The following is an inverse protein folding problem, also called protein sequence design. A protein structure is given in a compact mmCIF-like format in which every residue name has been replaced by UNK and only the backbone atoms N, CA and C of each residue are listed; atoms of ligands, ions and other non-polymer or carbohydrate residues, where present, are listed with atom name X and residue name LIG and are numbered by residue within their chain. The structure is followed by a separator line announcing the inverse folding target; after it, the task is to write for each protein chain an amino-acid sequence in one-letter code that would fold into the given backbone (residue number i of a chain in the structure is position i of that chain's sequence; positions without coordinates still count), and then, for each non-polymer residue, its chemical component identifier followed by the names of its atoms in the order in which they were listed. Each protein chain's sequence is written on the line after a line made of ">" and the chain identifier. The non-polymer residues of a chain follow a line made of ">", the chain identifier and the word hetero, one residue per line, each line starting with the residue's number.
data_IF_739021207441
#
_entry.id   IF_739021207441
#
_cell.length_a   1.000
_cell.length_b   1.000
_cell.length_c   1.000
_cell.angle_alpha   90.00
_cell.angle_beta   90.00
_cell.angle_gamma   90.00
#
_symmetry.space_group_name_H-M   'P 1'
#
loop_
_entity.id
_entity.type
_entity.pdbx_description
1 polymer ?
#
# COMPACT_ATOMS: atom_id res chain seq x y z
N UNK A 1 -15.93 9.90 2.26
CA UNK A 1 -15.20 9.00 3.18
C UNK A 1 -15.27 8.35 4.44
N UNK A 2 -15.03 9.61 5.28
CA UNK A 2 -15.08 8.92 6.72
C UNK A 2 -16.40 8.90 7.62
N UNK A 3 -17.44 9.91 6.78
CA UNK A 3 -18.59 9.18 7.19
C UNK A 3 -19.47 8.16 6.81
N UNK A 4 -18.94 7.21 6.03
CA UNK A 4 -18.91 6.45 4.97
C UNK A 4 -18.42 4.86 6.13
N UNK A 5 -17.35 5.27 6.40
CA UNK A 5 -16.55 4.23 7.16
C UNK A 5 -16.99 4.35 8.51
N UNK A 6 -17.53 5.39 9.54
CA UNK A 6 -17.54 5.38 10.42
C UNK A 6 -18.14 4.44 11.28
N UNK A 7 -19.48 3.89 10.63
CA UNK A 7 -20.27 2.91 10.98
C UNK A 7 -19.31 1.44 10.86
N UNK A 8 -18.36 1.05 9.90
CA UNK A 8 -17.49 -0.15 9.83
C UNK A 8 -16.77 0.37 11.41
N UNK A 9 -15.80 1.34 11.31
CA UNK A 9 -14.91 0.98 12.12
C UNK A 9 -15.59 0.94 13.45
N UNK A 10 -16.57 1.79 13.63
CA UNK A 10 -17.52 1.35 14.95
C UNK A 10 -17.76 0.20 15.53
N UNK A 11 -17.97 -1.05 14.76
CA UNK A 11 -18.27 -2.06 14.80
C UNK A 11 -16.71 -2.61 15.04
N UNK A 12 -15.58 -2.73 14.31
CA UNK A 12 -14.84 -3.07 14.30
C UNK A 12 -13.58 -3.18 15.55
N UNK A 13 -13.96 -1.66 15.97
CA UNK A 13 -13.60 -1.36 16.77
C UNK A 13 -14.17 -1.11 18.58
N UNK A 14 -15.26 -1.73 18.86
CA UNK A 14 -16.14 -1.80 20.37
C UNK A 14 -15.30 -0.87 21.52
N UNK A 15 -14.52 -1.36 21.27
CA UNK A 15 -13.18 -0.37 22.72
C UNK A 15 -13.56 1.00 22.77
N UNK A 16 -13.79 1.33 21.44
CA UNK A 16 -13.41 3.67 20.85
C UNK A 16 -14.71 3.63 21.03
N UNK A 17 -15.24 4.52 21.87
CA UNK A 17 -16.76 5.37 22.51
C UNK A 17 -17.61 5.95 21.23
N UNK A 18 -18.55 5.48 20.85
CA UNK A 18 -19.26 6.24 19.38
C UNK A 18 -19.48 8.13 19.89
N UNK A 19 -18.45 8.57 18.69
CA UNK A 19 -18.16 9.84 18.96
C UNK A 19 -16.82 10.09 19.62
N UNK A 20 -15.92 9.65 19.75
CA UNK A 20 -14.86 9.73 20.40
C UNK A 20 -13.95 10.36 19.14
N UNK A 21 -13.16 11.26 19.47
CA UNK A 21 -12.15 11.98 18.23
C UNK A 21 -11.43 10.96 17.56
N UNK A 22 -11.06 9.78 18.14
CA UNK A 22 -10.52 8.70 17.58
C UNK A 22 -10.71 8.38 16.04
N UNK A 23 -12.35 8.06 16.30
CA UNK A 23 -13.25 7.42 15.16
C UNK A 23 -13.34 8.27 13.92
N UNK A 24 -13.27 9.99 13.71
CA UNK A 24 -13.01 11.07 12.52
C UNK A 24 -11.46 10.39 12.30
N UNK A 25 -10.31 10.95 13.01
CA UNK A 25 -9.04 11.07 12.74
C UNK A 25 -8.45 9.34 12.12
N UNK A 26 -9.02 8.04 12.35
CA UNK A 26 -8.63 7.32 11.80
C UNK A 26 -9.50 6.95 10.59
N UNK A 27 -10.99 7.08 10.26
CA UNK A 27 -11.52 7.23 9.54
C UNK A 27 -10.87 8.60 8.33
N UNK A 28 -10.06 9.64 8.42
CA UNK A 28 -9.43 10.59 7.35
C UNK A 28 -8.00 9.79 7.12
N UNK A 29 -7.32 9.30 8.32
CA UNK A 29 -5.93 8.68 7.76
C UNK A 29 -6.00 7.53 6.76
N UNK A 30 -7.25 6.53 7.34
CA UNK A 30 -7.89 5.54 6.06
C UNK A 30 -8.44 6.12 4.75
N UNK A 31 -8.83 7.56 4.63
CA UNK A 31 -8.78 8.17 3.56
C UNK A 31 -7.94 8.37 2.71
N UNK A 32 -6.86 9.19 3.80
CA UNK A 32 -5.51 9.70 3.17
C UNK A 32 -4.76 8.26 2.21
N UNK A 33 -4.60 7.45 3.03
CA UNK A 33 -4.16 6.41 2.76
C UNK A 33 -4.39 5.77 1.45
N UNK A 34 -5.84 5.45 1.44
CA UNK A 34 -6.77 4.98 -0.05
C UNK A 34 -6.55 6.04 -1.33
N UNK A 35 -6.61 7.30 -1.06
CA UNK A 35 -5.97 8.28 -1.88
C UNK A 35 -4.62 8.75 -2.53
N UNK A 36 -3.28 7.44 -1.52
CA UNK A 36 -2.38 7.54 -2.01
C UNK A 36 -1.48 8.73 -1.27
N UNK A 37 -1.95 9.41 -0.06
CA UNK A 37 -1.86 10.84 -0.15
C UNK A 37 -0.67 10.09 1.18
N UNK A 38 0.31 9.85 1.48
CA UNK A 38 1.37 9.51 1.86
C UNK A 38 2.12 10.73 3.32
N UNK A 39 2.35 11.61 2.88
CA UNK A 39 2.64 12.65 3.60
C UNK A 39 1.47 13.11 4.74
N UNK A 40 0.15 12.72 4.31
CA UNK A 40 -1.33 13.34 5.10
C UNK A 40 -1.39 12.51 6.07
N UNK A 41 -1.21 11.16 5.35
CA UNK A 41 -1.52 9.98 6.45
C UNK A 41 -0.93 10.10 7.73
N UNK A 42 0.43 9.66 7.64
CA UNK A 42 1.57 9.63 8.44
C UNK A 42 1.08 10.67 9.43
N UNK A 43 0.88 12.00 10.01
CA UNK A 43 0.83 13.05 10.96
C UNK A 43 -0.98 12.88 11.32
N UNK A 44 -1.70 12.39 10.03
CA UNK A 44 -3.22 12.06 11.07
C UNK A 44 -3.33 10.23 11.96
N UNK A 45 -2.19 9.93 11.04
CA UNK A 45 -2.57 8.11 11.96
C UNK A 45 -1.88 8.48 13.02
N UNK A 46 -0.58 9.27 13.32
CA UNK A 46 -0.21 9.50 14.99
C UNK A 46 -1.05 10.30 15.88
N UNK A 47 -1.89 11.36 15.13
CA UNK A 47 -3.09 12.07 16.12
C UNK A 47 -4.29 10.95 16.51
N UNK A 48 -4.14 9.60 15.48
CA UNK A 48 -5.26 8.84 15.95
C UNK A 48 -4.85 7.96 16.96
N UNK A 49 -3.71 7.55 17.19
CA UNK A 49 -2.53 6.62 18.01
C UNK A 49 -2.79 7.61 19.30
N UNK A 50 -2.55 8.72 19.07
CA UNK A 50 -2.87 9.43 20.73
C UNK A 50 -4.22 9.70 21.15
N UNK A 51 -5.65 10.02 20.52
CA UNK A 51 -6.60 9.75 20.65
C UNK A 51 -7.09 8.55 21.07
N UNK A 52 -6.14 6.86 20.74
CA UNK A 52 -6.65 5.34 20.76
C UNK A 52 -5.97 5.37 22.17
N UNK A 53 -4.45 5.87 22.48
CA UNK A 53 -3.97 5.99 23.60
C UNK A 53 -4.99 6.33 25.24
N UNK A 54 -5.70 7.64 24.75
CA UNK A 54 -6.05 8.15 25.84
C UNK A 54 -7.06 7.04 26.33
N UNK A 55 -7.83 6.25 25.70
CA UNK A 55 -8.06 4.86 26.06
C UNK A 55 -7.85 3.83 26.29
N UNK A 56 -6.60 3.62 26.23
CA UNK A 56 -5.94 2.55 26.40
C UNK A 56 -5.64 2.53 27.64
N UNK A 57 -6.24 1.12 28.83
CA UNK A 57 -5.90 0.75 30.19
C UNK A 57 -4.16 0.73 30.24
N UNK A 58 -3.52 0.67 29.28
CA UNK A 58 -2.21 0.04 29.17
C UNK A 58 -0.98 1.18 29.09
N UNK A 59 -0.05 1.84 29.87
CA UNK A 59 0.76 3.02 28.44
C UNK A 59 1.82 2.32 27.91
N UNK A 60 1.85 0.94 28.16
CA UNK A 60 3.26 -0.19 26.96
C UNK A 60 2.61 -1.13 26.05
N UNK A 61 1.12 -1.47 26.33
CA UNK A 61 0.46 -2.81 25.90
C UNK A 61 -0.03 -2.09 25.21
N UNK A 62 -0.27 -2.86 23.70
CA UNK A 62 -1.07 -2.08 22.82
C UNK A 62 -2.49 -2.64 22.54
N UNK A 63 -3.28 -1.83 22.72
CA UNK A 63 -4.71 -1.97 22.45
C UNK A 63 -5.54 -2.80 21.45
N UNK A 64 -6.53 -3.47 21.32
CA UNK A 64 -6.84 -4.15 19.84
C UNK A 64 -7.61 -3.23 18.94
N UNK A 65 -7.75 -2.20 19.36
CA UNK A 65 -8.58 -0.99 18.33
C UNK A 65 -7.12 -0.61 17.78
N UNK A 66 -5.82 -0.31 18.83
CA UNK A 66 -4.89 0.56 18.35
C UNK A 66 -4.01 -0.96 17.25
N UNK A 67 -4.17 -2.08 17.66
CA UNK A 67 -3.55 -3.11 16.57
C UNK A 67 -4.26 -3.12 15.17
N UNK A 68 -5.43 -2.88 15.34
CA UNK A 68 -6.43 -2.93 14.58
C UNK A 68 -6.00 -2.11 13.58
N UNK A 69 -5.88 -1.01 13.87
CA UNK A 69 -5.95 0.74 13.32
C UNK A 69 -4.49 0.12 12.28
N UNK A 70 -3.52 -0.17 13.00
CA UNK A 70 -1.86 -0.41 13.08
C UNK A 70 -2.22 -1.23 11.72
N UNK A 71 -2.29 -2.41 12.05
CA UNK A 71 -2.34 -3.57 11.03
C UNK A 71 -3.20 -2.98 9.45
N UNK A 72 -4.25 -2.26 9.44
CA UNK A 72 -4.71 -1.95 8.23
C UNK A 72 -4.34 -0.46 7.44
N UNK A 73 -3.26 -0.23 8.10
CA UNK A 73 -2.15 0.96 7.70
C UNK A 73 -1.49 0.31 6.86
N UNK A 74 -0.35 -0.80 8.02
CA UNK A 74 0.63 -1.76 7.23
C UNK A 74 -0.14 -2.40 5.60
N UNK A 75 -1.24 -2.71 5.60
CA UNK A 75 -1.71 -3.57 4.84
C UNK A 75 -2.36 -2.36 3.52
N UNK A 76 -2.19 -1.28 3.88
CA UNK A 76 -2.34 -0.27 3.42
C UNK A 76 -3.71 -0.20 1.56
N UNK A 77 -5.09 -0.34 1.97
CA UNK A 77 -5.77 -0.32 0.86
C UNK A 77 -5.90 1.24 -0.43
N UNK A 78 -4.51 0.77 -1.37
CA UNK A 78 -4.07 2.19 -1.80
C UNK A 78 -5.26 2.21 -3.39
N UNK A 79 -5.56 2.89 -3.77
CA UNK A 79 -6.40 2.93 -5.18
C UNK A 79 -5.64 3.88 -5.93
N UNK A 80 -4.82 4.84 -5.53
CA UNK A 80 -4.48 5.42 -6.76
C UNK A 80 -2.99 5.78 -6.00
N UNK A 81 -2.04 5.10 -6.87
CA UNK A 81 -0.53 5.07 -6.48
C UNK A 81 0.23 5.63 -7.63
N UNK A 82 -0.28 7.04 -7.08
CA UNK A 82 0.26 7.98 -7.72
C UNK A 82 2.15 7.78 -7.72
N UNK A 83 2.35 7.78 -6.65
CA UNK A 83 3.68 7.94 -6.35
C UNK A 83 4.91 6.69 -7.62
N UNK A 84 3.88 5.76 -7.79
CA UNK A 84 4.92 4.15 -8.50
C UNK A 84 4.68 4.87 -9.72
N UNK A 85 3.31 5.40 -10.30
CA UNK A 85 3.12 5.56 -12.10
C UNK A 85 4.22 7.43 -11.98
N UNK A 86 4.73 8.01 -11.17
CA UNK A 86 5.44 8.71 -11.72
C UNK A 86 6.95 8.22 -11.61
N UNK A 87 6.66 7.23 -10.67
CA UNK A 87 8.38 6.85 -11.13
C UNK A 87 8.79 5.97 -12.47
N UNK A 88 7.91 4.90 -12.48
CA UNK A 88 7.58 4.65 -13.86
C UNK A 88 7.68 5.15 -15.27
N UNK A 89 7.19 6.56 -15.03
CA UNK A 89 7.33 7.86 -16.08
C UNK A 89 8.32 8.27 -15.98
N UNK A 90 9.04 8.30 -14.67
CA UNK A 90 10.37 8.93 -14.86
C UNK A 90 11.30 8.08 -15.48
N UNK A 91 11.23 6.69 -15.79
CA UNK A 91 11.74 5.39 -15.97
C UNK A 91 11.43 4.86 -17.11
N UNK A 92 10.99 5.99 -18.01
CA UNK A 92 10.47 5.83 -19.46
C UNK A 92 9.48 4.77 -19.64
N UNK A 93 8.45 4.29 -18.83
CA UNK A 93 7.66 3.94 -19.48
C UNK A 93 6.76 4.51 -20.21
N UNK A 94 6.30 3.06 -21.10
CA UNK A 94 5.41 3.34 -22.18
C UNK A 94 3.99 3.81 -21.61
N UNK A 95 3.31 3.05 -20.60
CA UNK A 95 2.44 3.34 -20.10
C UNK A 95 2.55 3.11 -18.51
N UNK A 96 2.52 4.52 -17.94
CA UNK A 96 3.39 4.69 -16.28
C UNK A 96 1.90 3.91 -15.74
N UNK A 97 0.73 4.02 -16.10
CA UNK A 97 -0.35 3.26 -15.08
C UNK A 97 -0.87 1.73 -15.41
N UNK A 98 0.02 1.26 -15.91
CA UNK A 98 0.09 -0.09 -16.88
C UNK A 98 -0.41 -1.14 -15.45
N UNK A 99 0.62 -0.97 -14.21
CA UNK A 99 0.45 -2.05 -13.10
C UNK A 99 -0.67 -1.41 -11.99
N UNK A 100 -1.65 -0.42 -12.69
CA UNK A 100 -2.64 -0.29 -11.78
C UNK A 100 -3.98 -0.99 -11.06
N UNK A 101 -4.26 -1.88 -11.68
CA UNK A 101 -5.43 -2.89 -11.40
C UNK A 101 -4.00 -4.15 -10.70
N UNK A 102 -3.41 -4.43 -10.94
CA UNK A 102 -2.23 -5.40 -10.53
C UNK A 102 -2.02 -4.90 -9.08
N UNK A 103 -1.84 -3.50 -8.75
CA UNK A 103 -1.45 -3.03 -7.37
C UNK A 103 -3.17 -3.09 -6.69
N UNK A 104 -4.19 -2.55 -7.16
CA UNK A 104 -5.08 -2.73 -6.36
C UNK A 104 -5.69 -4.22 -6.41
N UNK A 105 -5.60 -5.11 -6.89
CA UNK A 105 -5.85 -6.82 -6.70
C UNK A 105 -5.24 -7.10 -5.26
N UNK A 106 -3.56 -6.74 -5.79
CA UNK A 106 -2.72 -6.79 -4.38
C UNK A 106 -2.98 -6.67 -3.09
N UNK A 107 -3.50 -5.34 -3.29
CA UNK A 107 -3.28 -4.35 -1.66
C UNK A 107 -4.72 -5.03 -1.59
N UNK A 108 -5.91 -5.13 -2.37
CA UNK A 108 -7.05 -5.56 -1.79
C UNK A 108 -6.72 -6.99 -1.28
N UNK A 109 -6.16 -7.83 -1.24
CA UNK A 109 -5.72 -9.33 -0.74
C UNK A 109 -4.88 -8.71 0.76
N UNK A 110 -4.13 -8.06 0.17
CA UNK A 110 -2.88 -7.68 1.89
C UNK A 110 -3.82 -6.82 2.71
N UNK A 111 -5.10 -6.21 2.59
CA UNK A 111 -5.97 -5.53 3.22
C UNK A 111 -7.01 -7.04 4.09
N UNK A 112 -7.30 -7.25 3.34
CA UNK A 112 -8.48 -8.36 3.42
C UNK A 112 -7.76 -9.93 4.01
N UNK A 113 -6.20 -9.91 3.90
CA UNK A 113 -5.52 -11.06 4.74
C UNK A 113 -5.47 -10.79 6.36
N UNK A 114 -5.04 -8.79 6.37
CA UNK A 114 -4.61 -8.31 7.39
C UNK A 114 -5.97 -8.21 8.02
N UNK A 115 -6.93 -7.62 7.70
CA UNK A 115 -8.49 -7.57 8.66
C UNK A 115 -8.65 -9.36 9.36
N UNK A 116 -8.75 -10.10 8.41
CA UNK A 116 -9.18 -11.67 9.03
C UNK A 116 -8.20 -12.09 9.95
N UNK A 117 -6.56 -11.78 9.83
CA UNK A 117 -5.59 -11.97 10.98
C UNK A 117 -6.01 -11.48 12.14
N UNK A 118 -6.40 -10.12 12.32
CA UNK A 118 -6.44 -9.79 13.29
C UNK A 118 -8.03 -9.80 13.67
N UNK A 119 -8.66 -10.55 12.89
CA UNK A 119 -10.41 -10.89 12.96
C UNK A 119 -10.27 -11.82 14.36
N UNK A 120 -9.14 -13.13 13.59
CA UNK A 120 -9.22 -14.38 14.06
C UNK A 120 -8.35 -14.24 15.51
N UNK A 121 -7.31 -13.33 15.39
CA UNK A 121 -6.26 -12.64 16.91
C UNK A 121 -7.19 -12.34 17.86
N UNK A 122 -8.22 -11.19 17.51
CA UNK A 122 -9.17 -10.23 18.53
C UNK A 122 -10.72 -11.16 18.31
N UNK A 123 -10.83 -11.76 18.28
CA UNK A 123 -12.36 -12.45 17.85
C UNK A 123 -13.31 -11.76 17.20
N UNK A 124 -13.11 -11.25 16.29
CA UNK A 124 -14.17 -10.19 15.79
C UNK A 124 -15.25 -10.68 15.92
N UNK A 125 -16.54 -9.71 15.81
CA UNK A 125 -17.82 -10.40 15.22
C UNK A 125 -18.04 -9.51 13.97
N UNK A 126 -17.29 -10.79 12.70
CA UNK A 126 -17.51 -10.21 11.19
C UNK A 126 -18.99 -10.38 10.97
N UNK A 127 -19.74 -11.63 11.74
CA UNK A 127 -20.78 -11.49 11.21
C UNK A 127 -21.83 -10.48 11.62
N UNK A 128 -21.66 -9.46 12.32
CA UNK A 128 -22.38 -8.23 12.64
C UNK A 128 -22.64 -7.66 10.99
N UNK A 129 -24.65 -7.58 10.74
CA UNK A 129 -25.24 -6.65 9.50
C UNK A 129 -24.25 -6.04 9.43
N UNK A 130 -24.12 -4.88 10.01
CA UNK A 130 -22.97 -3.45 9.25
C UNK A 130 -21.32 -4.33 8.45
N UNK A 131 -20.61 -4.83 9.21
CA UNK A 131 -19.75 -5.35 8.82
C UNK A 131 -19.35 -6.29 7.55
N UNK A 132 -20.76 -7.16 7.80
CA UNK A 132 -20.93 -8.25 6.82
C UNK A 132 -21.34 -7.53 5.63
N UNK A 133 -22.26 -6.55 5.44
CA UNK A 133 -22.42 -5.83 4.59
C UNK A 133 -21.29 -5.00 3.74
N UNK A 134 -20.51 -4.38 4.55
CA UNK A 134 -18.77 -4.11 3.97
C UNK A 134 -18.18 -5.00 3.26
N UNK A 135 -18.28 -6.09 4.03
CA UNK A 135 -17.56 -7.22 3.41
C UNK A 135 -18.34 -8.02 2.16
N UNK A 136 -19.10 -7.96 2.14
CA UNK A 136 -20.07 -8.71 1.17
C UNK A 136 -20.01 -7.71 0.02
N UNK A 137 -19.85 -6.41 0.03
CA UNK A 137 -19.51 -5.05 -0.74
C UNK A 137 -19.04 -5.16 -1.52
N UNK A 138 -17.73 -5.25 -1.06
CA UNK A 138 -16.18 -5.44 -1.26
C UNK A 138 -15.92 -6.85 -2.21
N UNK A 139 -16.04 -7.51 -1.37
CA UNK A 139 -16.34 -9.11 -1.95
C UNK A 139 -17.07 -9.01 -3.55
N UNK A 140 -18.22 -8.94 -3.43
CA UNK A 140 -18.77 -8.64 -4.53
C UNK A 140 -18.46 -7.31 -5.71
N UNK A 141 -17.30 -6.19 -5.20
CA UNK A 141 -16.89 -5.30 -6.43
C UNK A 141 -15.42 -6.17 -6.86
N UNK A 142 -14.84 -7.09 -6.00
CA UNK A 142 -13.85 -7.77 -6.27
C UNK A 142 -14.15 -8.77 -7.25
N UNK A 143 -15.19 -9.37 -6.82
CA UNK A 143 -15.92 -10.89 -7.67
C UNK A 143 -16.49 -10.41 -8.92
N UNK A 144 -17.12 -9.20 -8.65
CA UNK A 144 -17.11 -8.35 -10.56
C UNK A 144 -15.93 -8.01 -11.30
N UNK A 145 -15.13 -7.55 -10.39
CA UNK A 145 -14.10 -6.96 -11.23
C UNK A 145 -13.04 -8.08 -12.15
N UNK A 146 -12.87 -9.49 -11.20
CA UNK A 146 -12.08 -10.38 -11.38
C UNK A 146 -12.98 -11.62 -12.55
N UNK A 147 -13.96 -11.47 -12.14
CA UNK A 147 -14.97 -12.17 -13.72
C UNK A 147 -14.75 -11.17 -14.91
N UNK A 148 -14.93 -10.16 -14.88
CA UNK A 148 -15.33 -8.94 -15.97
C UNK A 148 -13.39 -9.35 -16.46
N UNK A 149 -12.58 -9.77 -15.30
CA UNK A 149 -11.10 -9.73 -16.22
C UNK A 149 -10.65 -10.93 -16.48
N UNK A 150 -11.24 -12.03 -16.35
CA UNK A 150 -10.82 -13.77 -16.39
C UNK A 150 -11.04 -13.79 -17.59
N UNK A 151 -11.85 -13.70 -18.50
CA UNK A 151 -12.77 -13.60 -20.10
C UNK A 151 -11.35 -12.66 -21.03
N UNK A 152 -10.51 -12.16 -20.11
CA UNK A 152 -9.40 -10.91 -21.35
C UNK A 152 -8.44 -11.96 -22.08
N UNK A 153 -7.60 -11.50 -22.57
CA UNK A 153 -6.38 -11.56 -23.43
C UNK A 153 -5.51 -10.76 -22.36
N UNK A 154 -4.04 -11.15 -21.87
CA UNK A 154 -3.27 -10.05 -21.50
C UNK A 154 -3.02 -8.98 -22.16
N UNK A 155 -3.36 -8.85 -23.54
CA UNK A 155 -2.90 -7.74 -24.21
C UNK A 155 -4.43 -6.71 -23.35
N UNK A 156 -5.78 -7.25 -24.06
CA UNK A 156 -6.36 -6.45 -22.84
C UNK A 156 -6.77 -6.14 -21.64
N UNK A 157 -6.28 -7.12 -20.78
CA UNK A 157 -6.10 -6.80 -19.54
C UNK A 157 -5.02 -5.64 -19.31
N UNK A 158 -4.07 -5.68 -19.96
CA UNK A 158 -2.76 -4.45 -20.16
C UNK A 158 -3.49 -3.10 -20.64
N UNK A 159 -4.65 -3.04 -21.56
CA UNK A 159 -4.73 -2.03 -21.97
C UNK A 159 -6.69 -1.60 -21.57
N UNK A 160 -6.84 -2.39 -20.51
CA UNK A 160 -8.12 -2.03 -18.94
C UNK A 160 -7.40 -1.15 -18.30
N UNK A 161 -6.06 -2.13 -17.45
CA UNK A 161 -5.80 -1.19 -16.26
C UNK A 161 -4.68 -0.07 -16.97
N UNK A 162 -4.36 0.17 -17.70
CA UNK A 162 -3.92 1.73 -18.24
C UNK A 162 -5.05 2.29 -18.59
N UNK A 163 -6.26 2.01 -19.42
CA UNK A 163 -7.25 2.98 -19.40
C UNK A 163 -8.31 3.16 -17.97
N UNK A 164 -8.29 2.51 -17.30
CA UNK A 164 -8.75 2.47 -15.68
C UNK A 164 -8.47 3.25 -14.98
N UNK A 165 -6.56 3.28 -14.98
CA UNK A 165 -5.88 3.86 -14.23
C UNK A 165 -5.55 5.07 -14.61
N UNK A 166 -5.57 5.28 -15.90
CA UNK A 166 -5.63 6.69 -16.45
C UNK A 166 -7.17 7.67 -16.20
N UNK A 167 -7.99 7.07 -16.11
CA UNK A 167 -9.49 7.70 -16.44
C UNK A 167 -9.85 8.06 -14.63
N UNK A 168 -9.42 7.27 -13.58
CA UNK A 168 -8.98 7.44 -12.16
C UNK A 168 -7.89 8.56 -11.74
N UNK A 169 -7.29 8.68 -12.54
CA UNK A 169 -5.86 9.61 -12.29
C UNK A 169 -6.62 11.04 -12.77
N UNK A 170 -7.08 10.74 -13.59
CA UNK A 170 -7.64 12.36 -14.79
C UNK A 170 -8.94 12.65 -13.79
N UNK A 171 -10.36 12.07 -13.40
CA UNK A 171 -10.72 12.03 -12.47
C UNK A 171 -10.76 12.54 -11.17
N UNK A 172 -9.68 12.01 -10.15
CA UNK A 172 -9.89 12.86 -9.45
C UNK A 172 -8.71 14.12 -9.39
N UNK A 173 -8.24 14.47 -10.29
CA UNK A 173 -7.59 15.96 -10.55
C UNK A 173 -8.32 16.69 -10.91
N UNK A 174 -9.29 16.36 -11.71
CA UNK A 174 -10.62 17.16 -12.35
C UNK A 174 -11.65 17.17 -10.95
N UNK A 175 -12.03 16.63 -10.00
CA UNK A 175 -12.73 16.33 -9.06
C UNK A 175 -12.24 17.44 -8.19
N UNK A 176 -10.73 17.87 -7.98
CA UNK A 176 -10.14 18.35 -6.80
C UNK A 176 -10.64 20.03 -7.61
N UNK A 177 -10.04 19.90 -8.83
CA UNK A 177 -10.10 21.44 -9.66
C UNK A 177 -11.71 21.66 -9.71
N UNK A 178 -12.97 20.92 -9.95
CA UNK A 178 -14.23 21.56 -9.89
C UNK A 178 -14.52 21.60 -8.46
N UNK A 179 -14.36 20.81 -7.78
CA UNK A 179 -14.63 20.94 -5.95
C UNK A 179 -13.78 22.20 -5.56
N UNK A 180 -13.03 22.65 -5.73
CA UNK A 180 -12.48 24.16 -5.32
C UNK A 180 -13.00 25.07 -6.20
N UNK A 181 -13.53 25.05 -7.03
CA UNK A 181 -13.91 26.65 -7.93
C UNK A 181 -15.21 26.29 -7.45
N UNK A 182 -16.08 25.39 -7.44
CA UNK A 182 -17.29 25.72 -6.84
C UNK A 182 -17.37 26.19 -5.47
N UNK A 183 -16.38 25.68 -4.65
CA UNK A 183 -16.44 26.47 -3.65
C UNK A 183 -15.89 27.67 -3.01
N UNK A 184 -15.11 28.55 -4.43
CA UNK A 184 -14.69 29.78 -4.39
C UNK A 184 -13.03 29.76 -4.18
N UNK A 185 -12.25 28.94 -3.95
CA UNK A 185 -11.05 28.82 -3.86
C UNK A 185 -10.17 28.78 -5.13
N UNK A 186 -9.33 29.80 -5.07
CA UNK A 186 -8.21 30.33 -5.92
C UNK A 186 -7.64 28.99 -6.13
N UNK A 187 -8.02 28.41 -7.49
CA UNK A 187 -7.41 27.31 -7.99
C UNK A 187 -6.21 27.00 -8.22
N UNK A 188 -5.54 27.71 -8.95
CA UNK A 188 -4.56 27.97 -9.25
C UNK A 188 -3.43 29.09 -8.07
N UNK A 189 -3.60 29.75 -7.22
CA UNK A 189 -3.21 30.03 -6.34
C UNK A 189 -2.74 28.62 -5.36
N UNK A 190 -3.86 28.28 -5.21
CA UNK A 190 -3.80 26.57 -4.39
C UNK A 190 -2.89 25.59 -5.18
N UNK A 191 -3.15 25.29 -6.60
CA UNK A 191 -1.80 24.38 -7.27
C UNK A 191 -0.60 25.11 -6.95
N UNK A 192 -0.20 26.05 -7.40
CA UNK A 192 1.44 26.60 -7.15
C UNK A 192 1.96 26.80 -5.76
N UNK A 193 0.80 26.60 -5.05
CA UNK A 193 1.47 26.59 -3.58
C UNK A 193 1.54 24.38 -2.63
N UNK A 194 0.86 23.81 -3.17
CA UNK A 194 0.69 22.93 -3.26
C UNK A 194 1.76 22.32 -4.31
N UNK A 195 2.40 22.74 -5.42
CA UNK A 195 3.41 22.49 -6.23
C UNK A 195 4.87 22.15 -5.59
N UNK A 196 5.02 23.88 -4.52
CA UNK A 196 6.25 24.34 -4.37
C UNK A 196 5.95 23.32 -2.46
N UNK A 197 5.11 22.52 -2.18
CA UNK A 197 5.41 22.07 -0.80
C UNK A 197 6.13 20.73 -1.70
N UNK A 198 5.49 20.15 -2.62
CA UNK A 198 5.73 18.97 -3.27
C UNK A 198 7.16 18.81 -3.77
N UNK A 199 7.75 20.08 -4.23
CA UNK A 199 8.93 19.88 -4.70
C UNK A 199 10.20 20.24 -3.83
N UNK A 200 9.47 21.05 -2.65
CA UNK A 200 10.40 20.97 -1.30
C UNK A 200 10.70 19.74 -0.77
N UNK A 201 9.85 19.04 -0.70
CA UNK A 201 9.31 17.13 -0.14
C UNK A 201 10.37 16.26 -0.90
N UNK A 202 10.30 16.44 -2.87
CA UNK A 202 11.16 15.78 -3.47
C UNK A 202 12.57 16.19 -2.96
N UNK A 203 13.19 17.55 -3.17
CA UNK A 203 14.26 17.99 -2.25
C UNK A 203 14.82 17.00 -1.57
N UNK A 204 13.89 16.94 -0.31
CA UNK A 204 14.41 16.24 0.83
C UNK A 204 14.34 15.05 0.85
N UNK A 205 14.02 14.35 0.09
CA UNK A 205 14.21 12.88 0.12
C UNK A 205 14.83 13.01 -1.30
N UNK A 206 15.67 13.53 -1.85
CA UNK A 206 17.06 12.64 -2.90
C UNK A 206 18.29 12.08 -2.48
N UNK A 207 18.60 13.25 -1.33
CA UNK A 207 19.68 12.40 -0.43
C UNK A 207 19.84 11.08 0.05
N UNK A 208 18.36 10.73 0.57
CA UNK A 208 18.35 9.33 0.98
C UNK A 208 17.99 8.15 -0.16
N UNK A 209 17.29 8.54 -1.17
CA UNK A 209 17.25 8.03 -2.66
C UNK A 209 18.38 7.53 -3.44
N UNK A 210 19.80 8.38 -3.15
CA UNK A 210 20.62 8.60 -3.63
C UNK A 210 21.30 7.41 -2.87
N UNK A 211 21.42 7.30 -1.02
CA UNK A 211 21.88 6.60 -0.60
C UNK A 211 21.65 5.35 -0.22
N UNK A 212 20.77 5.27 -0.91
CA UNK A 212 19.91 3.59 -1.11
C UNK A 212 20.45 3.27 -2.37
N UNK A 213 20.18 4.31 -3.40
CA UNK A 213 20.56 3.56 -4.54
C UNK A 213 21.97 3.08 -4.54
N UNK A 214 23.36 4.04 -3.92
CA UNK A 214 24.54 3.43 -3.93
C UNK A 214 24.57 2.45 -3.27
N UNK A 215 24.03 2.20 -1.94
CA UNK A 215 23.86 0.52 -1.57
C UNK A 215 23.39 -0.45 -2.15
N UNK A 216 22.55 -0.48 -2.76
CA UNK A 216 22.05 -1.32 -3.62
C UNK A 216 22.88 -1.46 -4.40
N UNK A 217 23.49 -0.54 -5.74
CA UNK A 217 24.61 -0.77 -6.33
C UNK A 217 25.62 -1.38 -5.63
N UNK A 218 26.22 -1.02 -4.81
CA UNK A 218 27.59 -2.35 -3.98
C UNK A 218 26.72 -3.20 -3.60
N UNK A 219 25.74 -3.68 -3.02
CA UNK A 219 25.05 -4.83 -2.62
C UNK A 219 25.12 -5.62 -4.42
N UNK A 220 24.85 -5.60 -5.12
CA UNK A 220 24.96 -5.97 -6.32
C UNK A 220 26.42 -5.99 -6.91
N UNK A 221 26.69 -5.01 -6.47
CA UNK A 221 28.40 -5.00 -7.77
C UNK A 221 29.21 -6.14 -6.38
N UNK A 222 28.56 -6.49 -5.09
CA UNK A 222 29.41 -7.52 -4.65
C UNK A 222 29.26 -9.04 -4.69
N UNK A 223 28.14 -9.13 -5.62
CA UNK A 223 27.83 -10.23 -5.84
C UNK A 223 26.59 -10.80 -4.56
N UNK A 224 26.51 -10.60 -3.55
CA UNK A 224 25.56 -10.87 -2.72
C UNK A 224 24.40 -10.83 -3.46
N UNK A 225 23.75 -9.73 -3.92
CA UNK A 225 22.30 -10.46 -4.20
C UNK A 225 22.15 -11.32 -5.45
N UNK A 226 23.01 -11.36 -6.10
CA UNK A 226 22.59 -12.37 -7.19
C UNK A 226 23.18 -13.62 -6.55
N UNK A 227 23.90 -14.07 -5.50
CA UNK A 227 23.78 -15.21 -5.35
C UNK A 227 23.32 -15.70 -3.93
N UNK A 228 22.09 -14.73 -3.40
CA UNK A 228 20.83 -14.77 -2.97
C UNK A 228 19.70 -15.54 -3.83
N UNK A 229 19.52 -14.46 -4.65
CA UNK A 229 18.79 -14.84 -6.08
C UNK A 229 18.43 -15.89 -6.46
N UNK A 230 20.03 -16.34 -6.54
CA UNK A 230 20.45 -17.63 -7.40
C UNK A 230 19.98 -18.44 -6.69
N UNK A 231 20.36 -19.05 -5.59
CA UNK A 231 19.67 -19.65 -4.23
C UNK A 231 18.18 -19.97 -4.23
N UNK A 232 17.76 -18.90 -4.36
CA UNK A 232 16.11 -18.96 -4.71
C UNK A 232 15.84 -19.53 -6.04
N UNK A 233 16.34 -19.12 -6.98
CA UNK A 233 15.82 -19.51 -8.34
C UNK A 233 15.96 -21.24 -8.64
N UNK A 234 17.48 -21.31 -8.04
CA UNK A 234 17.21 -22.81 -7.94
C UNK A 234 16.46 -23.38 -7.56
N UNK A 235 15.99 -22.75 -6.06
CA UNK A 235 14.88 -23.61 -5.22
C UNK A 235 13.73 -23.83 -5.95
N UNK A 236 13.25 -22.55 -6.57
CA UNK A 236 11.64 -22.44 -7.45
C UNK A 236 12.23 -22.95 -9.06
N UNK A 237 13.28 -23.67 -9.58
CA UNK A 237 13.57 -24.53 -10.76
C UNK A 237 13.07 -25.68 -10.47
N UNK A 238 13.98 -26.42 -9.10
CA UNK A 238 14.05 -27.78 -8.41
C UNK A 238 12.32 -28.18 -8.45
N UNK A 239 10.84 -27.23 -7.87
CA UNK A 239 9.87 -27.50 -7.77
C UNK A 239 9.02 -26.74 -9.50
N UNK A 240 9.90 -26.66 -10.03
CA UNK A 240 9.47 -26.57 -11.58
C UNK A 240 8.51 -25.66 -11.81
N UNK A 241 9.19 -24.22 -11.12
CA UNK A 241 8.43 -23.06 -11.00
C UNK A 241 8.59 -22.43 -12.44
N UNK A 242 8.41 -21.21 -12.65
CA UNK A 242 9.06 -20.23 -13.20
C UNK A 242 9.72 -19.14 -12.52
N UNK A 243 10.29 -18.80 -12.38
CA UNK A 243 11.57 -18.06 -11.66
C UNK A 243 11.86 -16.54 -12.37
N UNK A 244 10.92 -16.21 -13.15
CA UNK A 244 11.02 -15.09 -13.74
C UNK A 244 10.59 -13.66 -12.38
N UNK A 245 9.91 -13.76 -11.43
CA UNK A 245 9.57 -13.31 -10.60
C UNK A 245 10.67 -12.76 -9.71
N UNK A 246 11.81 -13.51 -9.29
CA UNK A 246 12.60 -13.92 -8.51
C UNK A 246 13.50 -12.57 -8.79
N UNK A 247 13.74 -12.41 -9.69
CA UNK A 247 14.36 -10.78 -10.17
C UNK A 247 14.02 -9.83 -9.37
N UNK A 248 12.43 -10.02 -9.15
CA UNK A 248 11.72 -8.43 -8.44
C UNK A 248 11.77 -8.96 -6.68
N UNK A 249 12.39 -9.88 -6.36
CA UNK A 249 12.17 -10.41 -5.01
C UNK A 249 13.12 -9.07 -4.44
N UNK A 250 14.04 -8.60 -4.45
CA UNK A 250 14.40 -7.43 -3.88
C UNK A 250 13.50 -6.83 -3.14
N UNK A 251 13.03 -5.83 -4.03
CA UNK A 251 11.75 -4.93 -3.97
C UNK A 251 10.76 -5.40 -2.76
N UNK A 252 10.45 -7.12 -2.90
CA UNK A 252 9.48 -7.27 -1.34
C UNK A 252 9.99 -7.75 -0.16
N UNK A 253 11.19 -8.08 -0.28
CA UNK A 253 12.26 -8.56 1.31
C UNK A 253 12.43 -6.86 1.52
N UNK A 254 12.48 -5.45 0.95
CA UNK A 254 12.95 -4.59 1.42
C UNK A 254 11.73 -3.80 1.96
N UNK A 255 10.37 -4.09 1.17
CA UNK A 255 9.45 -3.21 1.92
C UNK A 255 8.62 -3.08 2.93
N UNK A 256 8.62 -4.26 3.56
CA UNK A 256 8.22 -4.23 5.08
C UNK A 256 9.46 -3.42 6.07
N UNK A 257 10.90 -3.47 5.71
CA UNK A 257 11.89 -2.96 6.57
C UNK A 257 11.84 -0.88 5.81
N UNK A 258 11.62 -0.91 4.88
CA UNK A 258 12.11 0.20 4.39
C UNK A 258 11.28 0.77 3.14
N UNK A 259 10.19 1.93 3.14
CA UNK A 259 9.68 2.50 2.07
C UNK A 259 10.64 2.91 0.78
N UNK A 260 11.81 3.34 1.76
CA UNK A 260 13.25 4.06 0.25
C UNK A 260 13.60 3.45 -0.05
N UNK A 261 14.15 2.32 0.64
CA UNK A 261 14.91 1.28 0.48
C UNK A 261 14.07 0.27 -0.69
N UNK A 262 12.87 -0.13 -0.31
CA UNK A 262 11.86 -0.96 -1.49
C UNK A 262 11.91 -0.09 -3.01
N UNK A 263 11.91 1.50 -2.82
CA UNK A 263 11.51 2.29 -3.79
C UNK A 263 12.66 2.36 -4.41
N UNK A 264 13.90 2.32 -4.09
CA UNK A 264 15.48 1.84 -4.81
C UNK A 264 15.68 0.67 -5.20
N UNK A 265 15.46 -0.13 -4.76
CA UNK A 265 15.40 -1.66 -5.33
C UNK A 265 14.31 -1.77 -6.23
N UNK A 266 13.26 -1.34 -6.50
CA UNK A 266 12.06 -1.16 -7.74
C UNK A 266 12.90 -0.35 -9.08
N UNK A 267 13.62 0.82 -8.61
CA UNK A 267 14.09 1.68 -9.69
C UNK A 267 15.21 0.86 -10.47
N UNK A 268 16.20 0.30 -8.87
CA UNK A 268 17.31 -0.91 -9.83
C UNK A 268 16.50 -1.37 -10.70
N UNK A 269 15.59 -2.27 -10.25
CA UNK A 269 15.40 -3.52 -11.01
C UNK A 269 14.53 -3.15 -12.12
N UNK A 270 14.29 -1.78 -12.43
CA UNK A 270 13.79 -1.35 -13.57
C UNK A 270 14.64 -1.05 -14.94
N UNK A 271 15.85 -0.51 -14.07
CA UNK A 271 17.18 -0.07 -14.94
C UNK A 271 17.65 -0.98 -15.45
N UNK A 272 17.59 -2.58 -14.79
CA UNK A 272 18.52 -3.63 -14.87
C UNK A 272 18.24 -4.62 -16.21
N UNK A 273 16.50 -4.37 -15.50
CA UNK A 273 15.98 -5.23 -16.38
C UNK A 273 14.71 -4.75 -17.78
N UNK A 274 14.89 -3.28 -17.48
CA UNK A 274 13.25 -2.27 -18.25
C UNK A 274 12.39 -2.22 -17.16
N UNK A 275 11.78 -1.27 -17.84
CA UNK A 275 10.90 -0.68 -16.84
C UNK A 275 9.21 -1.60 -17.34
N UNK A 276 9.52 -1.85 -18.71
CA UNK A 276 8.25 -2.47 -19.06
C UNK A 276 8.39 -4.06 -18.83
N UNK A 277 9.29 -4.48 -18.42
CA UNK A 277 9.65 -5.67 -18.19
C UNK A 277 8.78 -6.41 -17.47
N UNK A 278 8.54 -8.05 -16.77
CA UNK A 278 8.08 -8.78 -15.92
C UNK A 278 8.70 -8.03 -14.69
N UNK A 279 9.83 -8.11 -14.55
CA UNK A 279 10.34 -7.87 -13.40
C UNK A 279 10.17 -6.29 -12.89
N UNK A 280 10.44 -5.75 -13.93
CA UNK A 280 9.95 -4.45 -13.57
C UNK A 280 8.75 -3.65 -13.35
N UNK A 281 7.34 -4.48 -13.79
CA UNK A 281 6.17 -4.50 -14.00
C UNK A 281 5.41 -4.94 -12.14
N UNK A 282 6.47 -6.16 -12.12
CA UNK A 282 6.23 -6.93 -10.68
C UNK A 282 6.77 -6.02 -9.37
N UNK A 283 7.69 -5.41 -10.03
CA UNK A 283 8.54 -4.64 -8.88
C UNK A 283 7.60 -3.40 -8.38
N UNK A 284 7.10 -2.80 -9.56
CA UNK A 284 6.11 -1.67 -9.36
C UNK A 284 4.93 -2.64 -8.61
N UNK A 285 4.49 -3.44 -8.83
CA UNK A 285 3.56 -4.14 -7.82
C UNK A 285 3.43 -4.08 -6.74
N UNK A 286 5.00 -4.67 -6.29
CA UNK A 286 5.00 -5.13 -4.84
C UNK A 286 5.09 -3.90 -3.91
N UNK A 287 5.90 -2.55 -4.60
CA UNK A 287 6.40 -1.15 -4.19
C UNK A 287 4.83 -0.55 -3.48
N UNK A 288 3.54 -1.44 -4.50
CA UNK A 288 2.04 -0.49 -4.20
C UNK A 288 1.10 -1.87 -3.51
N UNK A 289 1.86 -2.78 -3.35
CA UNK A 289 0.74 -3.97 -2.57
C UNK A 289 0.61 -3.81 -1.43
N UNK A 290 1.39 -3.23 -0.14
CA UNK A 290 1.65 -3.06 1.13
C UNK A 290 2.18 -1.78 1.41
N UNK A 291 2.33 -1.30 2.66
CA UNK A 291 3.01 -0.23 3.19
C UNK A 291 4.37 -0.57 4.01
N UNK A 292 5.59 0.22 4.70
CA UNK A 292 6.34 -0.34 5.37
C UNK A 292 6.01 -0.84 6.82
N UNK A 293 6.31 -2.12 7.05
CA UNK A 293 5.06 -2.17 8.21
C UNK A 293 6.53 -2.25 9.28
N UNK A 294 7.85 -2.32 9.44
CA UNK A 294 7.90 -1.51 9.89
C UNK A 294 8.31 -0.35 10.50
N UNK A 295 8.54 0.18 9.90
CA UNK A 295 8.20 1.63 9.82
C UNK A 295 7.26 2.31 10.17
N UNK A 296 5.65 1.65 9.60
CA UNK A 296 4.75 2.07 10.25
C UNK A 296 4.50 1.71 11.83
N UNK A 297 4.97 0.55 12.45
CA UNK A 297 5.14 0.09 13.97
C UNK A 297 6.20 1.55 14.67
N UNK A 298 7.29 0.96 14.39
CA UNK A 298 8.04 2.34 15.21
C UNK A 298 7.68 3.47 15.09
N UNK A 299 6.97 3.75 14.10
CA UNK A 299 6.65 5.24 14.00
C UNK A 299 5.07 5.70 14.95
N UNK A 300 4.22 4.90 14.69
CA UNK A 300 2.76 4.98 15.16
C UNK A 300 2.54 4.10 16.84
N UNK A 301 3.68 3.34 17.12
CA UNK A 301 3.46 2.43 18.60
C UNK A 301 4.17 3.43 19.24
N UNK A 302 5.98 3.63 18.95
CA UNK A 302 6.53 5.14 19.21
C UNK A 302 6.19 6.03 19.50
N UNK A 303 5.27 6.89 18.63
CA UNK A 303 4.78 7.73 19.19
C UNK A 303 4.04 8.30 20.50
N UNK A 304 3.42 7.09 20.82
CA UNK A 304 2.53 6.58 21.84
C UNK A 304 3.29 6.08 23.16
N UNK A 305 4.43 5.23 23.44
CA UNK A 305 5.18 4.84 23.99
C UNK A 305 5.19 3.31 24.21
N UNK A 306 4.27 2.88 22.96
CA UNK A 306 3.85 1.55 23.27
C UNK A 306 5.23 0.51 22.76
N UNK A 307 5.54 -0.19 23.71
CA UNK A 307 6.44 -1.26 23.81
C UNK A 307 6.34 -2.55 23.26
N UNK A 308 5.01 -3.37 24.06
CA UNK A 308 4.53 -4.43 23.74
C UNK A 308 3.59 -4.53 22.65
N UNK A 309 3.65 -4.96 21.66
CA UNK A 309 3.11 -4.71 20.60
C UNK A 309 1.90 -6.27 19.98
N UNK A 310 1.93 -7.20 20.99
CA UNK A 310 1.15 -8.17 21.03
C UNK A 310 1.16 -8.84 19.71
N UNK A 311 0.08 -9.12 18.75
CA UNK A 311 -0.05 -9.93 17.54
C UNK A 311 0.12 -8.88 16.41
N UNK A 312 0.32 -7.59 16.47
CA UNK A 312 0.35 -6.87 15.87
C UNK A 312 1.07 -7.04 14.66
N UNK A 313 2.04 -7.38 14.77
CA UNK A 313 3.59 -7.27 14.12
C UNK A 313 3.24 -9.05 13.43
N UNK A 314 2.52 -9.79 13.62
CA UNK A 314 2.16 -11.21 13.22
C UNK A 314 1.10 -11.11 12.05
N UNK A 315 -0.11 -9.66 12.84
CA UNK A 315 -1.31 -9.92 11.68
C UNK A 315 -0.30 -9.19 10.33
N UNK A 316 0.57 -8.19 10.62
CA UNK A 316 1.17 -7.02 9.53
C UNK A 316 1.35 -7.98 8.47
N UNK A 317 2.47 -8.80 9.27
CA UNK A 317 3.46 -9.90 8.15
C UNK A 317 2.25 -10.61 7.55
N UNK A 318 1.31 -11.08 8.18
CA UNK A 318 0.23 -12.20 7.00
C UNK A 318 -0.52 -11.53 6.08
N UNK A 319 -0.51 -9.90 6.32
CA UNK A 319 -0.89 -9.16 5.28
C UNK A 319 -0.10 -8.80 4.01
N UNK A 320 1.83 -8.55 4.44
CA UNK A 320 2.77 -8.41 3.97
C UNK A 320 2.90 -9.67 2.66
N UNK A 321 2.61 -10.80 3.37
CA UNK A 321 2.99 -12.10 2.25
C UNK A 321 1.84 -12.15 1.66
N UNK A 322 0.38 -11.96 1.96
CA UNK A 322 -0.88 -12.01 1.43
C UNK A 322 -0.31 -11.08 -0.28
N UNK A 323 -0.45 -10.24 -0.29
CA UNK A 323 0.10 -8.74 -0.99
C UNK A 323 1.73 -8.84 -2.31
N UNK A 324 2.71 -9.52 -1.64
CA UNK A 324 3.61 -9.82 -2.06
C UNK A 324 3.19 -11.35 -2.74
N UNK A 325 2.72 -12.18 -2.51
CA UNK A 325 1.69 -13.68 -3.04
C UNK A 325 0.85 -13.30 -4.35
N UNK A 326 -0.01 -12.16 -3.82
CA UNK A 326 -1.24 -11.68 -4.82
C UNK A 326 -0.53 -10.83 -6.14
N UNK A 327 0.66 -10.14 -5.54
CA UNK A 327 1.14 -9.63 -6.79
C UNK A 327 1.88 -10.17 -7.98
N UNK A 328 2.28 -11.32 -7.05
CA UNK A 328 2.95 -12.22 -7.73
C UNK A 328 2.02 -12.84 -9.02
N UNK A 329 1.17 -13.63 -8.46
CA UNK A 329 -0.04 -14.32 -8.84
C UNK A 329 -0.70 -13.44 -9.80
N UNK A 330 -0.98 -11.98 -9.63
CA UNK A 330 -1.97 -11.27 -10.86
C UNK A 330 -1.11 -10.42 -11.84
N UNK A 331 0.29 -10.47 -11.51
CA UNK A 331 1.37 -9.69 -12.78
C UNK A 331 1.20 -11.29 -13.76
N UNK A 332 1.59 -12.59 -13.16
CA UNK A 332 1.44 -13.47 -14.29
C UNK A 332 0.07 -13.62 -15.04
N UNK A 333 -0.81 -13.71 -14.27
CA UNK A 333 -2.03 -13.29 -14.85
C UNK A 333 -2.44 -12.58 -15.86
N UNK A 334 -1.37 -10.97 -15.70
CA UNK A 334 -1.68 -9.89 -16.72
C UNK A 334 -0.73 -9.54 -17.94
N UNK A 335 0.45 -10.51 -17.66
CA UNK A 335 1.56 -10.16 -18.28
C UNK A 335 2.49 -11.30 -18.33
N UNK A 336 1.96 -12.39 -17.95
CA UNK A 336 2.80 -13.46 -18.21
C UNK A 336 1.99 -14.64 -19.59
#
# INVERSE_FOLDING_TARGET
>A
LGRVLDPLFSRLMPEVPRGHPAMGLISMNFAANILGLDNAATPIGIKAMHSLQSLNPSSETASNAQILFLVLNTSSLTLLPVTIFMYRAQQGATDPTLVFLPILLATSASSLAGLLAVAVMQRLKLWHPVVLAYLVAAALALGLLITTLAGMSAQALAAASTLVGNLTLFSIVMMFLVVGALRGVKVYDAFIEGAKEGLSFTITLLPYLIAMLVAVGVLRASGVLDAGLGGIRWLVEGIGWDTRFVDALPTAFVKPLSGSGSRAMMIETMNTFGVDSFPGLLAATFQGSTETTFYVLAVYFGAVGITRIRHGLGCALVADIAGITTAILVCYWFFG
#
